data_IF_348215276104
#
_entry.id   IF_348215276104
#
_cell.length_a   1.000
_cell.length_b   1.000
_cell.length_c   1.000
_cell.angle_alpha   90.00
_cell.angle_beta   90.00
_cell.angle_gamma   90.00
#
_symmetry.space_group_name_H-M   'P 1'
#
loop_
_entity.id
_entity.type
_entity.pdbx_description
1 polymer ?
#
# COMPACT_ATOMS: atom_id res chain seq x y z
N UNK A 1 -17.23 -14.14 4.41
CA UNK A 1 -17.89 -15.74 5.31
C UNK A 1 -19.74 -15.39 4.97
N UNK A 2 -20.43 -15.76 5.50
CA UNK A 2 -21.87 -15.64 5.19
C UNK A 2 -22.34 -14.32 5.54
N UNK A 3 -21.53 -13.34 5.94
CA UNK A 3 -22.10 -12.39 5.74
C UNK A 3 -21.23 -11.04 4.82
N UNK A 4 -20.12 -11.76 3.82
CA UNK A 4 -19.48 -11.43 3.20
C UNK A 4 -18.29 -10.16 3.80
N UNK A 5 -17.90 -10.66 4.53
CA UNK A 5 -16.66 -10.08 5.82
C UNK A 5 -15.07 -10.66 5.38
N UNK A 6 -14.34 -10.25 5.36
CA UNK A 6 -12.60 -11.10 5.16
C UNK A 6 -11.83 -10.07 6.82
N UNK A 7 -11.17 -11.16 6.95
CA UNK A 7 -10.42 -10.65 8.21
C UNK A 7 -9.31 -11.14 7.86
N UNK A 8 -8.18 -10.41 8.21
CA UNK A 8 -6.77 -11.05 8.02
C UNK A 8 -6.01 -10.40 9.27
N UNK A 9 -5.15 -11.19 10.23
CA UNK A 9 -4.07 -10.80 10.69
C UNK A 9 -2.57 -11.17 10.26
N UNK A 10 -2.01 -9.87 9.88
CA UNK A 10 -0.77 -9.70 9.76
C UNK A 10 -0.07 -8.49 10.44
N UNK A 11 1.25 -8.26 10.41
CA UNK A 11 2.17 -7.28 10.69
C UNK A 11 1.70 -5.44 9.52
N UNK A 12 2.11 -4.54 9.98
CA UNK A 12 1.82 -3.67 9.73
C UNK A 12 3.06 -4.21 8.66
N UNK A 13 2.99 -3.20 7.28
CA UNK A 13 3.87 -3.21 6.07
C UNK A 13 5.24 -1.85 6.01
N UNK A 14 6.19 -2.08 5.67
CA UNK A 14 6.88 -0.88 5.56
C UNK A 14 6.81 -0.22 4.47
N UNK A 15 7.19 0.78 4.05
CA UNK A 15 7.80 1.27 2.92
C UNK A 15 8.40 0.70 2.55
N UNK A 16 8.65 0.46 0.73
CA UNK A 16 9.87 0.07 -0.02
C UNK A 16 10.58 0.74 -0.78
N UNK A 17 11.91 0.26 -1.10
CA UNK A 17 12.73 1.41 -2.16
C UNK A 17 13.06 -0.08 -3.24
N UNK A 18 12.91 0.88 -4.61
CA UNK A 18 13.72 0.52 -5.68
C UNK A 18 15.38 -0.61 -4.99
N UNK A 19 15.66 -1.59 -5.50
CA UNK A 19 17.22 -1.83 -5.41
C UNK A 19 18.07 -0.80 -5.44
N UNK A 20 19.12 -0.30 -4.91
CA UNK A 20 19.98 0.86 -5.07
C UNK A 20 20.91 0.77 -6.08
N UNK A 21 21.35 -0.28 -6.68
CA UNK A 21 21.94 -1.11 -7.55
C UNK A 21 21.51 -1.18 -8.85
N UNK A 22 19.93 -1.15 -8.88
CA UNK A 22 19.04 -1.55 -9.83
C UNK A 22 18.61 -1.04 -11.30
N UNK A 23 18.46 -1.28 -12.45
CA UNK A 23 18.84 -0.46 -13.89
C UNK A 23 17.94 0.31 -13.22
N UNK A 24 16.02 0.46 -12.63
CA UNK A 24 15.02 1.48 -12.29
C UNK A 24 15.99 2.18 -11.19
N UNK A 25 16.58 2.13 -10.49
CA UNK A 25 17.14 3.29 -9.57
C UNK A 25 18.03 3.87 -10.08
N UNK A 26 19.00 3.36 -11.35
CA UNK A 26 20.02 4.07 -11.64
C UNK A 26 19.43 5.04 -12.69
N UNK A 27 18.05 4.73 -13.50
CA UNK A 27 17.20 5.90 -14.04
C UNK A 27 16.71 6.72 -13.87
N UNK A 28 16.23 6.55 -12.64
CA UNK A 28 15.52 7.33 -11.71
C UNK A 28 16.40 8.55 -11.05
N UNK A 29 17.72 7.91 -10.78
CA UNK A 29 18.58 8.84 -10.60
C UNK A 29 19.19 10.08 -11.23
N UNK A 30 19.30 9.46 -12.68
CA UNK A 30 19.21 10.40 -13.93
C UNK A 30 17.94 11.39 -14.02
N UNK A 31 17.42 10.65 -13.73
CA UNK A 31 16.32 12.14 -13.39
C UNK A 31 15.85 12.83 -12.21
N UNK A 32 16.75 12.40 -10.96
CA UNK A 32 16.96 13.74 -9.66
C UNK A 32 15.54 12.93 -8.99
N UNK A 33 15.10 11.61 -9.06
CA UNK A 33 13.74 11.24 -8.71
C UNK A 33 14.27 9.96 -7.46
N UNK A 34 13.58 9.99 -6.29
CA UNK A 34 13.48 8.71 -5.97
C UNK A 34 12.56 7.38 -6.20
N UNK A 35 13.26 6.18 -5.65
CA UNK A 35 12.19 5.31 -6.07
C UNK A 35 11.55 4.50 -4.59
N UNK A 36 10.95 4.85 -4.01
CA UNK A 36 10.10 4.81 -2.35
C UNK A 36 8.68 4.50 -2.63
N UNK A 37 8.10 3.79 -1.92
CA UNK A 37 6.65 3.94 -1.98
C UNK A 37 6.13 3.65 -0.52
N UNK A 38 5.07 4.34 -0.37
CA UNK A 38 4.37 4.05 0.65
C UNK A 38 4.13 3.01 1.22
N UNK A 39 3.99 2.49 2.89
CA UNK A 39 3.54 1.43 2.95
C UNK A 39 2.08 1.21 2.79
N UNK A 40 1.60 -0.22 1.93
CA UNK A 40 0.59 -0.32 1.20
C UNK A 40 0.48 -1.60 1.21
N UNK A 41 -0.99 -2.27 1.26
CA UNK A 41 -1.40 -3.81 1.12
C UNK A 41 -2.25 -3.58 -0.59
N UNK A 42 -1.90 -5.28 -0.93
CA UNK A 42 -2.17 -5.16 -2.34
C UNK A 42 -3.80 -6.05 -2.12
N UNK A 43 -4.68 -5.62 -2.76
CA UNK A 43 -5.77 -7.03 -3.00
C UNK A 43 -6.52 -6.65 -4.81
N UNK A 44 -6.48 -7.84 -4.58
CA UNK A 44 -7.56 -8.50 -5.51
C UNK A 44 -9.23 -9.02 -5.29
N UNK A 45 -10.05 -8.52 -5.85
CA UNK A 45 -11.37 -8.98 -5.08
C UNK A 45 -12.58 -9.20 -6.68
N UNK A 46 -12.39 -10.76 -6.32
CA UNK A 46 -13.29 -10.86 -7.81
C UNK A 46 -14.98 -11.74 -6.86
N UNK A 47 -16.00 -11.67 -7.87
CA UNK A 47 -16.97 -12.66 -7.62
C UNK A 47 -17.98 -12.55 -8.63
N UNK A 48 -18.98 -13.72 -8.38
CA UNK A 48 -19.78 -13.74 -10.36
C UNK A 48 -20.66 -12.53 -10.37
N UNK A 49 -20.59 -12.23 -11.72
CA UNK A 49 -21.68 -11.02 -11.91
C UNK A 49 -21.05 -9.93 -11.95
N UNK A 50 -19.77 -9.72 -11.46
CA UNK A 50 -19.23 -8.58 -10.48
C UNK A 50 -17.53 -8.48 -11.78
N UNK A 51 -17.20 -7.12 -12.16
CA UNK A 51 -15.87 -6.72 -12.44
C UNK A 51 -14.50 -7.09 -11.21
N UNK A 52 -13.83 -7.98 -11.92
CA UNK A 52 -12.25 -8.29 -10.88
C UNK A 52 -11.98 -6.71 -10.22
N UNK A 53 -11.96 -6.45 -9.42
CA UNK A 53 -10.84 -5.21 -8.89
C UNK A 53 -9.89 -5.74 -8.71
N UNK A 54 -8.74 -4.66 -9.32
CA UNK A 54 -7.25 -4.19 -9.11
C UNK A 54 -7.06 -2.95 -7.69
N UNK A 55 -7.09 -3.13 -6.82
CA UNK A 55 -6.80 -2.35 -5.99
C UNK A 55 -5.48 -2.31 -4.53
N UNK A 56 -5.39 -1.25 -3.71
CA UNK A 56 -4.19 -1.35 -2.83
C UNK A 56 -5.14 -0.29 -1.87
N UNK A 57 -4.44 -0.45 -0.63
CA UNK A 57 -4.27 0.82 0.29
C UNK A 57 -3.72 1.14 0.81
N UNK A 58 -3.07 2.53 1.66
CA UNK A 58 -1.67 2.92 1.84
C UNK A 58 -2.23 3.36 3.21
N UNK A 59 -1.16 3.11 4.25
CA UNK A 59 -0.83 3.56 5.59
C UNK A 59 -0.81 5.20 5.67
N UNK A 60 -1.91 5.57 6.37
CA UNK A 60 -2.16 7.17 6.56
C UNK A 60 -0.90 7.36 7.01
N UNK A 61 -0.11 8.49 7.15
CA UNK A 61 0.46 9.38 7.67
C UNK A 61 2.26 8.91 7.33
N UNK A 62 2.48 7.75 6.14
CA UNK A 62 3.66 7.41 5.52
C UNK A 62 4.43 8.81 4.90
N UNK A 63 5.62 8.93 4.80
CA UNK A 63 6.00 10.45 4.19
C UNK A 63 6.00 10.07 3.12
N UNK A 64 5.66 9.15 1.89
CA UNK A 64 5.71 9.08 0.95
C UNK A 64 4.36 8.61 0.01
N UNK A 65 3.06 8.68 1.08
CA UNK A 65 1.66 8.88 0.97
C UNK A 65 1.44 9.83 -0.39
N UNK A 66 1.85 10.76 -0.79
CA UNK A 66 1.54 12.18 -1.75
C UNK A 66 3.06 11.75 -2.72
N UNK A 67 3.95 11.00 -2.50
CA UNK A 67 5.02 11.31 -3.15
C UNK A 67 5.20 9.74 -3.91
N UNK A 68 4.31 8.57 -3.60
CA UNK A 68 4.62 7.09 -4.34
C UNK A 68 5.44 7.87 -5.77
N UNK A 69 6.60 7.35 -5.48
CA UNK A 69 7.54 6.83 -6.76
C UNK A 69 6.56 6.31 -8.26
N UNK A 70 6.16 5.54 -7.56
CA UNK A 70 5.23 4.53 -8.69
C UNK A 70 3.50 5.22 -9.07
N UNK A 71 2.76 6.45 -8.56
CA UNK A 71 1.89 7.34 -8.34
C UNK A 71 0.59 6.57 -8.20
N UNK A 72 0.69 5.53 -7.58
CA UNK A 72 -0.34 4.34 -6.85
C UNK A 72 -1.24 5.03 -6.01
N UNK A 73 -0.97 6.06 -5.27
CA UNK A 73 -1.97 6.66 -3.85
C UNK A 73 -3.19 7.41 -4.78
N UNK A 74 -4.40 7.43 -4.08
CA UNK A 74 -5.47 7.96 -4.54
C UNK A 74 -6.26 8.27 -3.02
N UNK A 75 -7.05 9.67 -3.18
CA UNK A 75 -8.12 9.75 -2.89
C UNK A 75 -9.27 8.67 -2.44
N UNK A 76 -9.64 8.31 -0.87
CA UNK A 76 -10.06 7.00 -0.44
C UNK A 76 -9.55 5.50 -0.48
N UNK A 77 -8.25 5.78 -0.39
CA UNK A 77 -7.09 4.27 -0.61
C UNK A 77 -6.11 4.37 0.68
N UNK A 78 -6.57 5.67 1.36
CA UNK A 78 -5.89 6.48 2.52
C UNK A 78 -6.53 5.53 3.78
N UNK A 79 -5.90 5.40 4.28
CA UNK A 79 -6.54 4.37 5.47
C UNK A 79 -5.74 4.33 7.08
N UNK A 80 -6.14 4.82 7.95
CA UNK A 80 -5.28 5.06 8.81
C UNK A 80 -5.82 3.49 9.83
N UNK A 81 -4.01 3.32 10.19
CA UNK A 81 -4.04 2.21 11.05
C UNK A 81 -4.16 2.80 12.76
N UNK A 82 -4.65 2.06 12.93
CA UNK A 82 -5.50 2.60 14.69
C UNK A 82 -4.71 1.45 15.72
N UNK A 83 -3.94 2.39 16.02
CA UNK A 83 -3.20 1.67 17.28
C UNK A 83 -4.20 1.14 18.44
N UNK A 84 -3.97 -0.30 18.94
CA UNK A 84 -5.14 -0.68 20.26
C UNK A 84 -4.00 -1.29 21.14
N UNK A 85 -4.42 -0.15 21.98
CA UNK A 85 -3.05 -0.99 23.74
C UNK A 85 -4.31 -0.93 24.92
N UNK A 86 -5.35 -1.64 24.92
CA UNK A 86 -6.13 -1.94 25.89
C UNK A 86 -5.74 -3.40 25.93
N UNK A 87 -6.31 -4.15 27.21
CA UNK A 87 -5.96 -5.38 27.63
C UNK A 87 -6.62 -6.34 26.75
N UNK A 88 -7.51 -5.69 26.30
CA UNK A 88 -8.36 -7.00 25.41
C UNK A 88 -8.77 -6.79 24.46
N UNK A 89 -8.39 -7.40 23.65
CA UNK A 89 -8.59 -7.66 21.72
C UNK A 89 -7.86 -8.75 21.60
#
# INVERSE_FOLDING_TARGET
DEHGQYRVRTILPAGYGCPPEGPTQQLLNQLGRHGNRPAHIHYFVSADGHRKLTTQINVAGDPYTYDDFAYATREGLVIEAIEHTDAEV
#
